data_IF_969927269063
#
_entry.id   IF_969927269063
#
_cell.length_a   1.000
_cell.length_b   1.000
_cell.length_c   1.000
_cell.angle_alpha   90.00
_cell.angle_beta   90.00
_cell.angle_gamma   90.00
#
_symmetry.space_group_name_H-M   'P 1'
#
loop_
_entity.id
_entity.type
_entity.pdbx_description
1 polymer ?
#
# COMPACT_ATOMS: atom_id res chain seq x y z
N UNK A 1 -17.54 -27.22 35.20
CA UNK A 1 -16.68 -26.05 35.66
C UNK A 1 -16.71 -25.36 34.27
N UNK A 2 -17.75 -24.22 34.51
CA UNK A 2 -17.80 -23.58 33.42
C UNK A 2 -16.49 -22.78 33.02
N UNK A 3 -16.65 -22.71 31.49
CA UNK A 3 -16.31 -21.45 30.31
C UNK A 3 -16.06 -19.90 30.96
N UNK A 4 -15.36 -19.44 29.63
CA UNK A 4 -14.78 -19.96 28.90
C UNK A 4 -13.67 -18.37 28.30
N UNK A 5 -12.59 -18.43 27.57
CA UNK A 5 -11.95 -17.03 26.90
C UNK A 5 -10.67 -17.84 25.65
N UNK A 6 -11.98 -17.27 24.61
CA UNK A 6 -11.99 -16.83 23.76
C UNK A 6 -11.36 -15.44 24.02
N UNK A 7 -10.03 -15.37 23.66
CA UNK A 7 -9.14 -14.05 23.02
C UNK A 7 -8.75 -14.80 21.94
N UNK A 8 -9.64 -14.19 20.96
CA UNK A 8 -9.87 -12.97 20.56
C UNK A 8 -8.68 -12.06 20.04
N UNK A 9 -7.47 -12.81 19.98
CA UNK A 9 -6.42 -11.85 19.63
C UNK A 9 -6.93 -11.14 18.20
N UNK A 10 -7.63 -10.95 18.12
CA UNK A 10 -7.17 -9.38 17.25
C UNK A 10 -5.44 -9.59 17.17
N UNK A 11 -5.20 -10.02 15.88
CA UNK A 11 -3.88 -9.55 15.53
C UNK A 11 -3.57 -7.92 15.19
N UNK A 12 -2.76 -7.22 16.64
CA UNK A 12 -2.77 -6.14 16.48
C UNK A 12 -2.16 -5.76 15.24
N UNK A 13 -2.77 -5.27 14.45
CA UNK A 13 -1.98 -5.15 12.42
C UNK A 13 -1.10 -3.96 12.74
N UNK A 14 -0.29 -4.14 13.00
CA UNK A 14 0.88 -2.74 14.07
C UNK A 14 1.83 -2.93 12.99
N UNK A 15 1.95 -3.60 11.79
CA UNK A 15 2.33 -3.60 10.24
C UNK A 15 1.82 -2.87 9.27
N UNK A 16 0.29 -3.27 9.52
CA UNK A 16 -0.43 -2.91 7.97
C UNK A 16 -0.80 -1.47 8.52
N UNK A 17 -0.55 -0.26 7.46
CA UNK A 17 -0.92 0.82 7.52
C UNK A 17 -2.44 1.52 7.16
N UNK A 18 -2.93 2.29 7.60
CA UNK A 18 -4.57 2.32 7.71
C UNK A 18 -5.01 2.20 6.53
N UNK A 19 -6.29 1.29 6.22
CA UNK A 19 -6.84 0.97 5.29
C UNK A 19 -7.03 2.49 4.05
N UNK A 20 -6.27 1.75 2.69
CA UNK A 20 -6.25 2.62 1.54
C UNK A 20 -7.57 3.08 1.66
N UNK A 21 -8.91 2.57 1.52
CA UNK A 21 -9.74 3.19 1.42
C UNK A 21 -10.50 4.17 2.06
N UNK A 22 -10.44 4.17 3.63
CA UNK A 22 -10.35 5.60 4.46
C UNK A 22 -9.16 6.22 4.56
N UNK A 23 -8.23 6.43 3.64
CA UNK A 23 -7.18 7.76 3.84
C UNK A 23 -8.13 8.76 2.99
N UNK A 24 -7.64 10.10 3.66
CA UNK A 24 -7.48 11.49 2.52
C UNK A 24 -7.20 11.61 1.37
N UNK A 25 -7.10 12.13 0.54
CA UNK A 25 -6.34 11.77 -1.12
C UNK A 25 -5.03 12.41 -0.62
N UNK A 26 -4.66 13.37 0.06
CA UNK A 26 -3.37 13.83 0.44
C UNK A 26 -2.73 13.18 1.42
N UNK A 27 -3.64 12.39 2.31
CA UNK A 27 -2.75 11.26 2.96
C UNK A 27 -2.12 9.92 2.30
N UNK A 28 -2.72 9.36 1.07
CA UNK A 28 -2.60 8.54 -0.21
C UNK A 28 -1.66 9.44 -0.98
N UNK A 29 -1.81 10.15 -1.68
CA UNK A 29 -0.48 10.61 -1.78
C UNK A 29 1.00 10.55 -1.44
N UNK A 30 0.86 11.25 0.07
CA UNK A 30 1.88 11.58 0.49
C UNK A 30 2.94 9.81 1.03
N UNK A 31 1.76 9.20 1.35
CA UNK A 31 2.52 7.47 1.75
C UNK A 31 2.74 6.86 0.28
N UNK A 32 2.15 6.98 -0.77
CA UNK A 32 2.64 6.59 -2.10
C UNK A 32 3.61 7.26 -2.43
N UNK A 33 3.78 8.22 -2.02
CA UNK A 33 5.11 9.31 -2.19
C UNK A 33 6.34 8.78 -1.43
N UNK A 34 5.94 8.18 -0.03
CA UNK A 34 6.75 8.01 0.90
C UNK A 34 7.15 6.27 0.57
N UNK A 35 6.43 5.62 0.25
CA UNK A 35 7.05 4.04 -0.61
C UNK A 35 8.15 4.04 -2.11
N UNK A 36 7.68 5.10 -2.75
CA UNK A 36 8.34 4.72 -3.95
C UNK A 36 9.80 5.83 -3.73
N UNK A 37 9.98 6.53 -2.88
CA UNK A 37 11.42 7.23 -2.38
C UNK A 37 12.13 6.09 -1.89
N UNK A 38 11.81 4.91 -1.01
CA UNK A 38 12.57 4.31 -0.75
C UNK A 38 12.63 2.52 -1.01
N UNK A 39 11.93 2.83 -1.97
CA UNK A 39 11.46 1.22 -3.01
C UNK A 39 12.83 0.41 -3.46
N UNK A 40 13.62 1.42 -3.31
CA UNK A 40 14.64 0.84 -4.47
C UNK A 40 15.96 0.15 -3.36
N UNK A 41 15.70 1.16 -2.46
CA UNK A 41 16.50 1.01 -1.22
C UNK A 41 16.27 -0.33 -0.31
N UNK A 42 14.56 -0.47 -0.16
CA UNK A 42 14.24 -1.58 0.70
C UNK A 42 14.10 -2.97 -0.07
N UNK A 43 14.22 -2.98 -1.37
CA UNK A 43 14.91 -3.72 -2.75
C UNK A 43 15.66 -4.28 -2.27
N UNK A 44 16.70 -3.59 -2.42
CA UNK A 44 18.36 -4.21 -2.24
C UNK A 44 18.93 -4.41 -0.85
N UNK A 45 18.23 -3.92 0.00
CA UNK A 45 18.98 -3.82 0.86
C UNK A 45 17.96 -4.03 2.53
N UNK A 46 16.62 -4.07 2.18
CA UNK A 46 15.89 -4.52 3.16
C UNK A 46 15.88 -5.83 3.52
N UNK A 47 15.56 -6.01 4.52
CA UNK A 47 15.29 -7.42 5.05
C UNK A 47 13.60 -7.85 4.13
N UNK A 48 13.78 -9.24 4.16
CA UNK A 48 12.82 -10.05 3.35
C UNK A 48 10.95 -9.46 3.86
N UNK A 49 11.25 -9.58 5.15
CA UNK A 49 9.26 -8.60 6.07
C UNK A 49 9.19 -7.36 5.06
N UNK A 50 10.41 -6.57 5.68
CA UNK A 50 10.18 -5.25 5.18
C UNK A 50 9.65 -5.13 3.30
N UNK A 51 10.46 -6.07 2.88
CA UNK A 51 10.19 -6.20 1.39
C UNK A 51 8.86 -6.14 0.91
N UNK A 52 8.66 -7.24 1.88
CA UNK A 52 7.11 -8.01 1.54
C UNK A 52 5.75 -6.70 1.80
N UNK A 53 6.05 -6.42 3.07
CA UNK A 53 5.05 -5.25 3.34
C UNK A 53 5.21 -4.52 2.33
N UNK A 54 6.57 -3.21 1.56
CA UNK A 54 6.11 -2.72 0.86
C UNK A 54 5.54 -3.30 -0.50
N UNK A 55 5.58 -4.34 -1.05
CA UNK A 55 5.18 -4.79 -2.06
C UNK A 55 3.64 -4.98 -2.20
N UNK A 56 3.09 -5.47 -0.81
CA UNK A 56 1.35 -5.42 -0.63
C UNK A 56 1.18 -4.13 -0.50
N UNK A 57 1.64 -3.35 0.44
CA UNK A 57 1.27 -2.13 0.50
C UNK A 57 1.28 -1.11 -0.48
N UNK A 58 2.38 -1.52 -1.40
CA UNK A 58 2.26 -0.34 -2.83
C UNK A 58 1.09 -0.55 -3.36
N UNK A 59 0.72 -2.16 -3.94
CA UNK A 59 -0.40 -2.53 -4.25
C UNK A 59 -1.43 -2.36 -4.02
N UNK A 60 -1.67 -2.25 -2.88
CA UNK A 60 -3.09 -1.76 -1.59
C UNK A 60 -2.93 0.23 -2.20
N UNK A 61 -2.01 0.51 -2.39
CA UNK A 61 -2.29 2.25 -2.24
C UNK A 61 -2.30 2.20 -3.85
N UNK A 62 -1.91 1.63 -4.83
CA UNK A 62 -2.04 1.75 -6.31
C UNK A 62 -3.53 1.56 -6.81
N UNK A 63 -4.27 0.36 -6.00
CA UNK A 63 -5.41 0.22 -6.40
C UNK A 63 -6.22 0.95 -5.90
N UNK A 64 -6.27 1.56 -4.80
CA UNK A 64 -7.44 2.30 -4.59
C UNK A 64 -6.93 4.07 -5.17
N UNK A 65 -5.44 4.23 -5.68
CA UNK A 65 -5.70 5.54 -6.80
C UNK A 65 -5.99 5.21 -8.21
N UNK A 66 -6.13 3.57 -8.56
CA UNK A 66 -7.22 3.80 -9.80
C UNK A 66 -8.41 3.63 -9.39
N UNK A 67 -8.94 3.16 -8.32
CA UNK A 67 -10.70 3.05 -8.29
C UNK A 67 -10.89 4.51 -7.79
N UNK A 68 -10.30 5.89 -7.26
CA UNK A 68 -10.66 7.08 -7.09
C UNK A 68 -10.27 7.73 -8.15
N UNK A 69 -9.36 8.04 -9.27
CA UNK A 69 -8.89 8.21 -10.35
C UNK A 69 -8.73 7.40 -11.90
N UNK A 70 -9.59 6.70 -12.37
CA UNK A 70 -10.45 6.24 -13.37
C UNK A 70 -9.78 6.79 -14.44
N UNK A 71 -9.76 8.20 -14.53
CA UNK A 71 -9.73 8.62 -15.37
C UNK A 71 -8.45 9.60 -15.85
N UNK A 72 -7.54 8.92 -14.66
CA UNK A 72 -6.01 9.81 -14.60
C UNK A 72 -5.52 9.92 -15.92
N UNK A 73 -4.74 11.20 -15.28
CA UNK A 73 -4.47 11.98 -16.64
C UNK A 73 -2.86 11.33 -17.55
N UNK A 74 -3.14 10.40 -18.57
CA UNK A 74 -2.02 9.80 -19.01
C UNK A 74 -0.80 11.01 -19.77
N UNK A 75 0.20 10.88 -19.57
CA UNK A 75 1.12 11.79 -20.43
C UNK A 75 0.88 11.05 -22.00
N UNK A 76 0.76 11.79 -22.81
CA UNK A 76 0.77 11.16 -24.33
C UNK A 76 2.27 11.01 -24.87
N UNK A 77 2.90 11.41 -24.27
CA UNK A 77 4.34 11.38 -24.91
C UNK A 77 5.08 9.90 -23.94
N UNK A 78 4.62 9.21 -22.98
CA UNK A 78 4.44 8.35 -22.34
C UNK A 78 4.09 7.08 -23.06
N UNK A 79 3.01 7.40 -23.89
CA UNK A 79 2.46 5.85 -24.66
C UNK A 79 3.28 6.10 -25.62
N UNK A 80 3.81 4.49 -26.09
CA UNK A 80 4.83 4.33 -26.77
C UNK A 80 3.50 3.63 -27.73
N UNK A 81 3.07 3.75 -29.03
CA UNK A 81 2.50 3.15 -30.14
C UNK A 81 1.86 1.80 -30.30
N UNK A 82 2.76 1.20 -29.63
CA UNK A 82 2.14 -0.65 -29.57
C UNK A 82 1.64 -1.47 -27.92
N UNK A 83 0.39 -1.30 -28.28
CA UNK A 83 -0.08 -1.70 -27.14
C UNK A 83 -0.73 -3.12 -27.50
#
# INVERSE_FOLDING_TARGET
>A
MTDPRTEGGAAVDFEIGVDPVSLPDDDLFRELGSLYRTRLETLRHGPDAALENHFRRTAELETEYKARYPGREIDPGRLTQDF
#
